data_IF_384984125827
#
_entry.id   IF_384984125827
#
_cell.length_a   1.000
_cell.length_b   1.000
_cell.length_c   1.000
_cell.angle_alpha   90.00
_cell.angle_beta   90.00
_cell.angle_gamma   90.00
#
_symmetry.space_group_name_H-M   'P 1'
#
loop_
_entity.id
_entity.type
_entity.pdbx_description
1 polymer ?
#
# COMPACT_ATOMS: atom_id res chain seq x y z
N UNK A 1 -0.02 19.41 8.53
CA UNK A 1 0.72 19.05 7.70
C UNK A 1 0.48 18.43 6.94
N UNK A 2 0.49 18.70 5.39
CA UNK A 2 0.13 17.48 4.40
C UNK A 2 1.52 16.74 3.68
N UNK A 3 1.40 15.56 3.79
CA UNK A 3 2.57 14.55 3.99
C UNK A 3 2.57 14.52 2.53
N UNK A 4 3.78 14.40 1.87
CA UNK A 4 3.71 14.10 0.33
C UNK A 4 2.83 12.68 -0.22
N UNK A 5 2.27 12.39 -1.17
CA UNK A 5 1.83 11.22 -1.73
C UNK A 5 2.60 9.84 -1.59
N UNK A 6 4.07 10.31 -2.36
CA UNK A 6 4.37 9.23 -2.09
C UNK A 6 5.39 8.47 -0.87
N UNK A 7 5.55 9.79 0.11
CA UNK A 7 5.70 9.25 1.85
C UNK A 7 4.49 8.38 2.41
N UNK A 8 3.18 9.08 2.06
CA UNK A 8 1.98 8.35 2.22
C UNK A 8 2.21 6.47 1.71
N UNK A 9 2.43 6.84 0.39
CA UNK A 9 2.39 5.53 -0.34
C UNK A 9 3.26 4.31 0.83
N UNK A 10 4.42 5.21 0.64
CA UNK A 10 5.87 4.25 1.68
C UNK A 10 4.86 4.04 3.56
N UNK A 11 4.64 5.12 4.17
CA UNK A 11 4.05 4.45 5.14
C UNK A 11 2.62 3.20 4.76
N UNK A 12 2.35 3.19 3.84
CA UNK A 12 1.46 2.31 3.94
C UNK A 12 1.54 0.86 3.54
N UNK A 13 2.50 0.89 2.23
CA UNK A 13 3.34 -0.44 1.86
C UNK A 13 4.17 -0.93 2.85
N UNK A 14 4.88 0.03 4.20
CA UNK A 14 5.27 -0.44 5.19
C UNK A 14 4.15 -0.92 6.52
N UNK A 15 3.10 -0.51 6.57
CA UNK A 15 2.01 -0.74 7.56
C UNK A 15 1.51 -2.80 7.03
N UNK A 16 1.77 -2.51 5.64
CA UNK A 16 0.80 -3.95 4.92
C UNK A 16 2.05 -4.61 5.11
N UNK A 17 3.33 -4.44 5.04
CA UNK A 17 4.63 -5.40 5.04
C UNK A 17 4.38 -5.82 6.93
N UNK A 18 4.28 -5.61 7.76
CA UNK A 18 4.28 -5.17 8.83
C UNK A 18 2.94 -6.15 9.30
N UNK A 19 1.69 -5.60 8.74
CA UNK A 19 0.49 -6.53 9.30
C UNK A 19 0.60 -8.15 8.66
N UNK A 20 1.02 -8.27 7.63
CA UNK A 20 1.71 -9.67 6.86
C UNK A 20 2.80 -10.29 8.03
N UNK A 21 3.56 -9.65 8.28
CA UNK A 21 4.41 -10.53 8.79
C UNK A 21 4.03 -10.68 10.83
N UNK A 22 3.28 -9.56 11.11
CA UNK A 22 2.46 -10.23 12.21
C UNK A 22 1.31 -11.46 12.39
N UNK A 23 0.78 -11.27 11.13
CA UNK A 23 0.28 -12.26 10.76
C UNK A 23 0.33 -13.91 10.63
N UNK A 24 1.76 -13.50 10.02
CA UNK A 24 2.34 -14.99 9.97
C UNK A 24 2.62 -16.02 11.31
N UNK A 25 2.88 -14.67 12.12
CA UNK A 25 3.47 -15.23 13.69
C UNK A 25 1.82 -15.40 14.60
N UNK A 26 1.19 -15.26 14.23
CA UNK A 26 -0.45 -15.18 14.85
C UNK A 26 -1.39 -16.45 14.78
N UNK A 27 -1.66 -17.02 15.91
CA UNK A 27 -2.15 -17.98 16.02
C UNK A 27 -3.21 -17.99 16.81
N UNK A 28 -3.81 -17.03 16.95
CA UNK A 28 -5.24 -16.78 18.02
C UNK A 28 -6.09 -15.96 16.14
N UNK A 29 -7.24 -17.11 16.41
CA UNK A 29 -8.57 -16.70 15.46
C UNK A 29 -9.39 -15.84 14.97
N UNK A 30 -9.36 -15.01 16.32
CA UNK A 30 -10.09 -13.40 16.59
C UNK A 30 -9.12 -12.35 15.73
N UNK A 31 -8.05 -12.75 16.53
CA UNK A 31 -6.88 -11.59 15.46
C UNK A 31 -6.26 -11.77 14.48
N UNK A 32 -6.66 -12.95 13.89
CA UNK A 32 -6.53 -13.39 12.58
C UNK A 32 -7.58 -12.45 11.62
N UNK A 33 -8.65 -12.31 12.06
CA UNK A 33 -9.55 -12.16 11.24
C UNK A 33 -9.72 -10.54 11.85
N UNK A 34 -9.03 -9.73 12.99
CA UNK A 34 -9.18 -8.20 12.57
C UNK A 34 -7.58 -7.52 11.86
N UNK A 35 -6.63 -8.44 11.85
CA UNK A 35 -5.15 -8.24 10.96
C UNK A 35 -5.89 -8.75 9.62
N UNK A 36 -6.55 -9.56 9.19
CA UNK A 36 -7.82 -9.39 7.43
C UNK A 36 -8.15 -7.81 7.40
N UNK A 37 -9.04 -7.51 8.21
CA UNK A 37 -9.81 -6.63 8.06
C UNK A 37 -9.21 -5.24 8.37
N UNK A 38 -7.95 -5.21 8.85
CA UNK A 38 -7.15 -3.51 8.66
C UNK A 38 -6.31 -4.09 7.51
N UNK A 39 -5.44 -5.44 7.26
CA UNK A 39 -5.12 -5.18 5.64
C UNK A 39 -6.07 -4.53 4.47
N UNK A 40 -7.24 -5.36 4.80
CA UNK A 40 -8.02 -4.67 3.66
C UNK A 40 -8.30 -3.55 3.29
N UNK A 41 -8.44 -3.04 4.85
CA UNK A 41 -8.21 -1.12 4.81
C UNK A 41 -7.42 -0.53 4.35
N UNK A 42 -6.05 -0.94 4.29
CA UNK A 42 -4.96 -0.29 4.10
C UNK A 42 -4.65 -0.54 2.49
N UNK A 43 -5.34 -1.53 1.96
CA UNK A 43 -5.10 -1.77 0.60
C UNK A 43 -6.00 -0.82 0.03
N UNK A 44 -7.06 -0.67 0.17
CA UNK A 44 -8.07 0.40 -0.07
C UNK A 44 -7.61 1.70 -0.07
N UNK A 45 -6.78 1.91 0.82
CA UNK A 45 -6.18 3.57 0.99
C UNK A 45 -5.10 3.61 0.13
N UNK A 46 -4.31 2.58 0.19
CA UNK A 46 -3.36 2.38 -0.85
C UNK A 46 -3.60 2.60 -2.24
N UNK A 47 -4.90 2.03 -2.52
CA UNK A 47 -5.67 2.38 -4.54
C UNK A 47 -6.15 3.76 -4.26
N UNK A 48 -6.38 4.54 -3.08
CA UNK A 48 -6.94 5.72 -3.33
C UNK A 48 -5.92 6.78 -3.47
N UNK A 49 -4.90 6.40 -2.82
CA UNK A 49 -3.10 6.83 -3.00
C UNK A 49 -2.80 6.61 -4.54
N UNK A 50 -2.89 6.00 -4.87
CA UNK A 50 -2.41 5.60 -6.29
C UNK A 50 -3.18 6.07 -6.82
N UNK A 51 -4.57 5.84 -7.00
CA UNK A 51 -5.53 6.95 -7.93
C UNK A 51 -5.12 8.73 -7.93
N UNK A 52 -4.79 8.96 -6.72
CA UNK A 52 -4.70 10.06 -6.34
C UNK A 52 -3.33 10.85 -6.76
N UNK A 53 -2.42 9.98 -6.56
CA UNK A 53 -1.11 10.37 -7.11
C UNK A 53 -1.09 10.27 -8.76
N UNK A 54 -1.83 9.56 -9.75
CA UNK A 54 -2.25 9.02 -10.82
C UNK A 54 -2.66 10.96 -11.51
N UNK A 55 -3.66 11.32 -10.55
CA UNK A 55 -4.44 12.45 -10.96
C UNK A 55 -3.34 13.61 -10.48
N UNK A 56 -2.41 13.25 -9.98
CA UNK A 56 -1.01 14.72 -9.88
C UNK A 56 -0.24 14.49 -10.57
N UNK A 57 -0.58 13.65 -11.66
CA UNK A 57 0.85 13.16 -12.37
C UNK A 57 2.24 12.86 -12.07
N UNK A 58 2.06 11.76 -10.87
CA UNK A 58 2.85 11.38 -10.67
C UNK A 58 3.53 9.83 -10.63
N UNK A 59 2.55 9.47 -11.51
CA UNK A 59 2.67 7.70 -12.18
C UNK A 59 3.36 7.76 -12.88
N UNK A 60 3.27 8.79 -14.19
CA UNK A 60 3.22 8.43 -15.69
C UNK A 60 5.11 7.79 -16.06
N UNK A 61 5.99 8.08 -14.72
CA UNK A 61 7.70 7.76 -14.77
C UNK A 61 8.23 6.30 -14.53
N UNK A 62 7.05 4.97 -14.59
CA UNK A 62 7.69 3.66 -14.24
C UNK A 62 6.96 2.75 -15.40
N UNK A 63 6.82 3.50 -16.73
CA UNK A 63 6.30 2.61 -17.88
C UNK A 63 6.75 2.87 -19.16
N UNK A 64 8.01 3.08 -19.06
CA UNK A 64 8.36 3.06 -20.70
C UNK A 64 9.40 1.68 -21.31
N UNK A 65 8.45 0.85 -21.77
CA UNK A 65 9.35 -0.28 -22.35
C UNK A 65 10.18 0.39 -23.72
N UNK A 66 11.43 0.15 -22.77
CA UNK A 66 12.40 -0.06 -23.77
C UNK A 66 12.21 -0.59 -25.50
N UNK A 67 11.69 -0.08 -26.13
CA UNK A 67 11.87 -0.84 -27.60
C UNK A 67 13.43 -0.60 -28.13
N UNK A 68 14.08 -2.01 -27.60
CA UNK A 68 15.05 -1.84 -28.26
C UNK A 68 15.02 -2.57 -29.82
N UNK A 69 15.61 -2.37 -30.78
CA UNK A 69 15.91 -2.63 -32.15
C UNK A 69 16.16 -4.37 -32.40
#
# INVERSE_FOLDING_TARGET
>A
MTWPIAAKLRYVDDTLSWLADYRRRCDDPGELLRIQSAIDGWLDERLGLMRAAQRVGLAHDRHAPSSAA
#
